data_IF_202653410516
#
_entry.id   IF_202653410516
#
_cell.length_a   1.000
_cell.length_b   1.000
_cell.length_c   1.000
_cell.angle_alpha   90.00
_cell.angle_beta   90.00
_cell.angle_gamma   90.00
#
_symmetry.space_group_name_H-M   'P 1'
#
loop_
_entity.id
_entity.type
_entity.pdbx_description
1 polymer ?
#
# COMPACT_ATOMS: atom_id res chain seq x y z
N UNK A 1 1.80 5.86 14.59
CA UNK A 1 1.77 5.93 12.65
C UNK A 1 1.01 5.42 12.49
N UNK A 2 0.01 6.39 11.46
CA UNK A 2 -1.43 5.45 10.92
C UNK A 2 -1.11 4.77 9.48
N UNK A 3 -1.88 3.66 9.11
CA UNK A 3 -1.41 2.44 8.36
C UNK A 3 -1.77 3.40 7.14
N UNK A 4 -2.70 4.69 6.92
CA UNK A 4 -2.69 5.26 5.75
C UNK A 4 -2.30 6.89 6.02
N UNK A 5 -1.86 7.43 4.86
CA UNK A 5 -1.55 8.55 4.89
C UNK A 5 -1.21 9.19 3.49
N UNK A 6 -2.08 10.02 3.43
CA UNK A 6 -2.51 10.79 1.97
C UNK A 6 -3.45 10.09 1.15
N UNK A 7 -4.27 9.30 1.85
CA UNK A 7 -5.32 8.44 0.38
C UNK A 7 -4.11 7.18 0.79
N UNK A 8 -3.42 7.12 0.45
CA UNK A 8 -2.73 5.70 -0.12
C UNK A 8 -1.87 4.69 1.31
N UNK A 9 -0.94 4.00 0.80
CA UNK A 9 -0.63 2.90 2.60
C UNK A 9 0.45 3.83 2.75
N UNK A 10 1.15 4.33 4.11
CA UNK A 10 1.95 5.19 4.18
C UNK A 10 3.35 4.58 3.52
N UNK A 11 4.17 5.19 3.53
CA UNK A 11 5.96 4.82 3.27
C UNK A 11 6.24 4.06 3.78
N UNK A 12 6.07 3.73 5.38
CA UNK A 12 6.44 3.04 6.12
C UNK A 12 6.04 1.77 6.00
N UNK A 13 4.53 1.42 5.65
CA UNK A 13 3.53 0.16 5.62
C UNK A 13 4.38 -0.33 4.36
N UNK A 14 4.54 0.30 3.32
CA UNK A 14 5.25 -0.41 2.15
C UNK A 14 6.82 -0.86 2.35
N UNK A 15 7.44 0.17 3.04
CA UNK A 15 9.02 -0.16 3.69
C UNK A 15 8.90 -1.69 4.06
N UNK A 16 7.94 -1.95 5.35
CA UNK A 16 7.85 -3.13 6.44
C UNK A 16 7.24 -3.92 5.72
N UNK A 17 6.37 -4.03 4.22
CA UNK A 17 5.93 -5.08 3.61
C UNK A 17 7.35 -5.63 3.00
N UNK A 18 8.13 -4.69 2.21
CA UNK A 18 9.07 -5.63 1.45
C UNK A 18 9.84 -5.60 1.98
N UNK A 19 10.71 -5.24 3.76
CA UNK A 19 11.32 -6.14 4.26
C UNK A 19 11.09 -7.37 4.73
N UNK A 20 9.85 -7.42 4.70
CA UNK A 20 8.89 -8.90 5.52
C UNK A 20 9.07 -9.99 4.75
N UNK A 21 8.86 -9.23 3.10
CA UNK A 21 8.77 -9.85 1.98
C UNK A 21 10.04 -10.26 1.97
N UNK A 22 11.26 -9.94 1.82
CA UNK A 22 12.09 -10.30 1.54
C UNK A 22 13.15 -11.07 2.86
N UNK A 23 12.45 -11.11 3.82
CA UNK A 23 13.26 -11.89 5.25
C UNK A 23 12.53 -13.06 5.00
N UNK A 24 10.99 -13.39 4.53
CA UNK A 24 10.08 -14.78 4.40
C UNK A 24 11.00 -15.11 3.27
N UNK A 25 10.92 -14.35 2.13
CA UNK A 25 11.72 -15.20 0.99
C UNK A 25 13.47 -15.73 1.30
N UNK A 26 13.72 -15.09 1.89
CA UNK A 26 15.52 -15.45 2.44
C UNK A 26 15.50 -16.66 3.26
N UNK A 27 14.82 -16.27 4.35
CA UNK A 27 14.49 -17.23 5.77
C UNK A 27 13.76 -18.38 5.25
N UNK A 28 13.14 -18.65 4.41
CA UNK A 28 12.67 -19.79 4.02
C UNK A 28 13.37 -20.49 3.55
N UNK A 29 14.48 -20.41 2.76
CA UNK A 29 15.62 -21.17 1.98
C UNK A 29 16.61 -21.53 3.60
N UNK A 30 16.89 -20.54 4.26
CA UNK A 30 17.77 -20.65 5.55
C UNK A 30 17.66 -21.41 6.28
N UNK A 31 16.39 -21.79 6.69
CA UNK A 31 15.69 -22.48 7.76
C UNK A 31 15.55 -24.05 7.78
N UNK A 32 16.56 -24.74 8.12
CA UNK A 32 16.58 -26.07 7.92
C UNK A 32 16.21 -26.87 8.63
N UNK A 33 15.03 -26.32 9.53
CA UNK A 33 14.66 -27.29 10.54
C UNK A 33 12.68 -26.92 9.50
N UNK A 34 12.66 -26.48 8.73
CA UNK A 34 11.01 -26.09 7.93
C UNK A 34 10.72 -27.52 7.26
N UNK A 35 10.25 -27.82 6.65
CA UNK A 35 9.65 -29.66 6.09
C UNK A 35 9.73 -28.91 4.19
N UNK A 36 10.15 -29.64 3.74
CA UNK A 36 10.43 -28.87 2.09
C UNK A 36 9.02 -28.46 1.79
N UNK A 37 8.09 -28.49 1.74
CA UNK A 37 6.96 -27.97 0.77
C UNK A 37 6.37 -26.80 1.76
N UNK A 38 7.10 -26.44 3.44
CA UNK A 38 6.54 -25.16 4.00
C UNK A 38 7.96 -24.40 3.64
N UNK A 39 8.93 -24.47 3.25
CA UNK A 39 10.21 -23.43 2.72
C UNK A 39 9.36 -23.63 0.92
N UNK A 40 8.91 -24.59 0.10
CA UNK A 40 8.53 -24.00 -0.69
C UNK A 40 7.17 -22.91 -1.09
N UNK A 41 6.47 -23.14 0.01
CA UNK A 41 5.33 -21.80 -0.15
C UNK A 41 5.86 -20.77 0.98
N UNK A 42 6.88 -20.49 1.35
CA UNK A 42 7.37 -19.64 1.77
C UNK A 42 8.00 -18.30 0.94
N UNK A 43 9.10 -19.62 0.38
CA UNK A 43 9.92 -18.61 -1.03
C UNK A 43 8.40 -18.15 -1.74
N UNK A 44 8.09 -18.96 -1.99
CA UNK A 44 6.96 -18.40 -3.20
C UNK A 44 6.11 -17.17 -2.38
N UNK A 45 5.87 -17.84 -1.82
CA UNK A 45 4.70 -16.08 -0.86
C UNK A 45 5.38 -14.85 -0.84
N UNK A 46 6.85 -15.28 0.14
CA UNK A 46 8.10 -14.37 -0.17
C UNK A 46 8.13 -13.17 -1.20
N UNK A 47 8.21 -13.98 -2.34
CA UNK A 47 8.42 -13.44 -3.98
C UNK A 47 6.96 -12.77 -4.43
N UNK A 48 5.91 -12.84 -3.95
CA UNK A 48 5.09 -12.68 -4.29
C UNK A 48 4.64 -11.62 -3.66
N UNK A 49 4.71 -11.20 -2.19
CA UNK A 49 5.25 -10.33 -1.21
C UNK A 49 6.03 -8.72 -1.96
N UNK A 50 7.37 -9.47 -2.02
CA UNK A 50 8.03 -8.47 -2.73
C UNK A 50 7.75 -7.84 -3.80
N UNK A 51 6.95 -8.40 -4.96
CA UNK A 51 6.37 -8.20 -5.78
C UNK A 51 5.55 -7.05 -5.95
N UNK A 52 4.84 -7.63 -4.94
CA UNK A 52 3.19 -7.06 -4.57
C UNK A 52 4.02 -5.46 -4.25
N UNK A 53 4.90 -5.57 -3.41
CA UNK A 53 5.07 -4.27 -2.55
C UNK A 53 6.36 -3.28 -4.03
N UNK A 54 6.66 -3.59 -4.50
CA UNK A 54 7.24 -3.14 -5.47
C UNK A 54 6.16 -2.43 -6.39
N UNK A 55 4.99 -2.88 -7.14
CA UNK A 55 4.29 -2.48 -7.46
C UNK A 55 2.68 -1.27 -6.86
N UNK A 56 2.85 -1.69 -5.89
CA UNK A 56 2.50 -0.34 -4.79
C UNK A 56 3.12 0.45 -4.68
N UNK A 57 4.43 0.82 -5.07
CA UNK A 57 5.67 1.71 -5.07
C UNK A 57 5.28 2.64 -6.27
N UNK A 58 5.02 2.26 -7.59
CA UNK A 58 4.49 2.45 -8.70
C UNK A 58 3.18 3.17 -8.84
N UNK A 59 2.48 2.62 -7.75
CA UNK A 59 1.15 3.07 -7.83
C UNK A 59 1.17 4.10 -7.17
N UNK A 60 1.97 4.51 -6.32
CA UNK A 60 2.44 5.93 -5.42
C UNK A 60 2.82 7.13 -6.90
N UNK A 61 4.31 6.13 -7.19
CA UNK A 61 4.40 7.09 -7.99
C UNK A 61 3.41 7.96 -9.10
N UNK A 62 2.38 6.83 -9.78
CA UNK A 62 1.37 7.30 -10.50
C UNK A 62 0.45 8.06 -9.79
N UNK A 63 0.56 8.77 -8.48
CA UNK A 63 -0.34 9.53 -7.59
C UNK A 63 -1.76 8.87 -7.68
N UNK A 64 -1.84 7.33 -7.42
CA UNK A 64 -3.03 6.65 -7.37
C UNK A 64 -3.44 6.72 -5.83
N UNK A 65 -4.42 7.69 -5.29
CA UNK A 65 -4.98 7.39 -3.78
C UNK A 65 -6.28 6.28 -3.63
N UNK A 66 -6.35 5.54 -3.95
CA UNK A 66 -7.44 5.05 -3.65
C UNK A 66 -8.35 5.03 -2.56
N UNK A 67 -7.82 5.60 -1.17
CA UNK A 67 -8.44 5.76 -0.07
C UNK A 67 -8.48 7.55 0.34
N UNK A 68 -7.94 8.07 -0.95
CA UNK A 68 -8.65 9.31 -0.82
C UNK A 68 -10.03 9.75 -0.82
N UNK A 69 -10.24 10.98 0.42
CA UNK A 69 -11.62 10.67 -0.14
C UNK A 69 -11.91 12.50 -0.87
N UNK A 70 -11.28 12.14 -2.07
CA UNK A 70 -11.19 13.42 -3.21
C UNK A 70 -12.71 13.54 -3.25
N UNK A 71 -13.91 12.66 -3.26
CA UNK A 71 -15.00 12.57 -3.41
C UNK A 71 -15.64 13.68 -2.28
N UNK A 72 -15.50 13.74 -1.28
CA UNK A 72 -15.78 14.41 -0.36
C UNK A 72 -15.54 16.18 -0.02
N UNK A 73 -14.51 16.64 -0.84
CA UNK A 73 -13.65 17.63 -0.84
C UNK A 73 -14.19 17.97 -2.13
N UNK A 74 -14.59 17.30 -3.40
CA UNK A 74 -15.34 18.01 -4.31
C UNK A 74 -17.05 18.33 -4.44
N UNK A 75 -17.62 17.90 -3.57
CA UNK A 75 -18.84 17.97 -3.46
C UNK A 75 -18.59 18.96 -2.44
N UNK A 76 -18.18 19.55 -1.43
CA UNK A 76 -17.77 20.51 -0.95
C UNK A 76 -17.51 21.87 -1.64
N UNK A 77 -16.76 22.15 -2.79
CA UNK A 77 -16.72 22.81 -3.32
C UNK A 77 -18.38 23.53 -4.38
N UNK A 78 -18.70 22.45 -4.68
CA UNK A 78 -19.99 23.22 -5.34
C UNK A 78 -20.63 23.79 -4.16
N UNK A 79 -21.06 23.28 -3.28
CA UNK A 79 -21.72 23.87 -1.91
C UNK A 79 -21.31 24.85 -1.51
N UNK A 80 -19.97 25.38 -1.85
CA UNK A 80 -19.52 26.71 -1.21
C UNK A 80 -19.97 27.74 -2.60
N UNK A 81 -19.72 27.26 -3.93
CA UNK A 81 -19.74 27.63 -5.06
C UNK A 81 -21.06 28.52 -5.13
N UNK A 82 -22.44 27.26 -4.51
CA UNK A 82 -23.32 27.33 -4.71
C UNK A 82 -23.80 28.28 -3.90
N UNK A 83 -22.82 28.91 -2.36
CA UNK A 83 -23.67 29.75 -1.58
C UNK A 83 -22.74 30.98 -1.80
N UNK A 84 -21.96 31.25 -2.52
CA UNK A 84 -21.26 32.78 -3.28
C UNK A 84 -21.75 33.01 -4.48
N UNK A 85 -22.81 32.65 -4.83
CA UNK A 85 -23.67 32.95 -6.18
C UNK A 85 -25.34 33.40 -5.54
N UNK A 86 -25.46 32.74 -4.68
CA UNK A 86 -26.92 33.24 -3.79
C UNK A 86 -26.74 34.89 -2.74
N UNK A 87 -25.35 34.93 -3.06
CA UNK A 87 -25.14 36.42 -1.86
C UNK A 87 -24.74 37.80 -2.75
N UNK A 88 -25.22 37.68 -4.29
CA UNK A 88 -24.97 38.68 -5.16
C UNK A 88 -26.49 39.02 -5.66
#
# INVERSE_FOLDING_TARGET
MTLIEDGNFSRWLRMALFVIGLAVFGGSLAIDLLPRWARMAGFVSGFGIVVLSGFCSRAHMLGIKPFDNSYGNARKSYSAESNEENMH
#
